data_IF_126816403851
#
_entry.id   IF_126816403851
#
_cell.length_a   1.000
_cell.length_b   1.000
_cell.length_c   1.000
_cell.angle_alpha   90.00
_cell.angle_beta   90.00
_cell.angle_gamma   90.00
#
_symmetry.space_group_name_H-M   'P 1'
#
loop_
_entity.id
_entity.type
_entity.pdbx_description
1 polymer ?
#
# COMPACT_ATOMS: atom_id res chain seq x y z
N UNK A 1 22.43 -19.05 22.66
CA UNK A 1 21.33 -18.84 22.31
C UNK A 1 20.84 -19.74 23.49
N UNK A 2 19.78 -19.47 23.94
CA UNK A 2 19.24 -20.13 24.96
C UNK A 2 18.20 -20.93 24.60
N UNK A 3 18.03 -22.35 24.84
CA UNK A 3 16.82 -23.40 24.29
C UNK A 3 15.66 -22.84 23.56
N UNK A 4 15.28 -22.04 24.95
CA UNK A 4 13.65 -21.41 24.34
C UNK A 4 13.58 -20.42 23.22
N UNK A 5 14.61 -19.68 23.53
CA UNK A 5 14.93 -18.65 21.68
C UNK A 5 14.88 -19.51 21.06
N UNK A 6 15.98 -20.20 20.46
CA UNK A 6 16.20 -20.74 19.21
C UNK A 6 14.59 -21.75 19.21
N UNK A 7 13.43 -22.33 20.03
CA UNK A 7 12.49 -23.18 19.89
C UNK A 7 11.67 -21.75 19.42
N UNK A 8 11.77 -20.75 20.18
CA UNK A 8 10.93 -19.54 19.67
C UNK A 8 11.30 -18.79 17.93
N UNK A 9 12.43 -19.29 17.90
CA UNK A 9 12.78 -18.50 16.61
C UNK A 9 11.94 -19.63 15.65
N UNK A 10 12.54 -20.80 15.95
CA UNK A 10 11.86 -22.05 14.58
C UNK A 10 10.34 -21.98 15.00
N UNK A 11 9.67 -21.87 15.77
CA UNK A 11 8.11 -21.00 15.81
C UNK A 11 7.73 -20.35 14.75
N UNK A 12 7.93 -19.04 15.04
CA UNK A 12 8.13 -17.92 14.07
C UNK A 12 8.42 -18.21 12.90
N UNK A 13 9.44 -18.75 12.57
CA UNK A 13 9.80 -19.51 11.15
C UNK A 13 8.74 -20.75 10.33
N UNK A 14 8.05 -21.44 11.62
CA UNK A 14 7.27 -22.47 11.29
C UNK A 14 5.85 -21.42 10.92
N UNK A 15 5.70 -20.77 11.88
CA UNK A 15 4.68 -19.53 11.46
C UNK A 15 4.62 -18.83 10.04
N UNK A 16 5.75 -18.29 9.97
CA UNK A 16 6.35 -17.87 8.94
C UNK A 16 6.08 -18.48 7.18
N UNK A 17 6.34 -19.55 7.62
CA UNK A 17 6.56 -20.55 6.54
C UNK A 17 4.58 -21.06 6.01
N UNK A 18 3.70 -20.75 6.81
CA UNK A 18 2.20 -21.30 6.51
C UNK A 18 1.85 -20.05 6.18
N UNK A 19 2.25 -18.43 6.15
CA UNK A 19 1.50 -17.55 6.13
C UNK A 19 1.46 -17.17 4.75
N UNK A 20 0.45 -16.48 3.97
CA UNK A 20 0.94 -16.75 2.92
C UNK A 20 1.48 -15.04 2.27
N UNK A 21 2.00 -14.72 0.96
CA UNK A 21 3.39 -13.32 0.71
C UNK A 21 2.35 -12.36 1.29
N UNK A 22 3.07 -10.85 1.63
CA UNK A 22 2.48 -9.95 1.49
C UNK A 22 2.84 -8.90 0.96
N UNK A 23 2.58 -8.38 -0.60
CA UNK A 23 2.68 -7.59 -1.32
C UNK A 23 2.40 -6.09 -1.37
N UNK A 24 2.87 -5.07 -1.23
CA UNK A 24 2.07 -4.09 -0.77
C UNK A 24 2.73 -2.94 -2.19
N UNK A 25 2.02 -2.34 -3.01
CA UNK A 25 2.29 -1.42 -3.96
C UNK A 25 1.69 0.33 -2.88
N UNK A 26 2.88 1.04 -2.65
CA UNK A 26 3.13 2.40 -2.60
C UNK A 26 2.72 3.49 -3.62
N UNK A 27 2.20 4.24 -3.12
CA UNK A 27 2.67 5.44 -4.32
C UNK A 27 2.03 7.03 -3.32
N UNK A 28 2.90 7.98 -3.60
CA UNK A 28 2.87 9.22 -3.53
C UNK A 28 1.44 9.56 -3.34
N UNK A 29 0.53 9.61 -4.36
CA UNK A 29 -0.85 9.49 -4.50
C UNK A 29 -1.34 9.15 -4.97
N UNK A 30 -2.94 9.60 -5.52
CA UNK A 30 -3.83 9.12 -6.80
C UNK A 30 -3.36 8.99 -8.03
N UNK A 31 -3.63 8.06 -8.80
CA UNK A 31 -3.30 8.27 -10.37
C UNK A 31 -1.95 8.15 -10.58
N UNK A 32 -1.02 7.31 -9.61
CA UNK A 32 0.39 7.33 -9.90
C UNK A 32 -0.02 6.09 -10.90
N UNK A 33 -0.33 5.11 -10.66
CA UNK A 33 -0.93 4.13 -11.35
C UNK A 33 -0.22 2.35 -10.43
N UNK A 34 -0.57 2.25 -9.47
CA UNK A 34 -0.76 0.86 -8.37
C UNK A 34 -1.61 0.38 -8.97
N UNK A 35 -3.21 0.33 -8.98
CA UNK A 35 -4.39 -0.37 -9.61
C UNK A 35 -3.39 -0.96 -11.25
N UNK A 36 -2.77 0.02 -11.19
CA UNK A 36 -2.58 -0.71 -12.88
C UNK A 36 -1.82 -1.61 -12.69
N UNK A 37 -0.54 -1.26 -12.08
CA UNK A 37 0.29 -2.12 -12.05
C UNK A 37 0.38 -3.49 -11.08
N UNK A 38 -0.65 -3.46 -10.47
CA UNK A 38 -0.90 -4.32 -9.66
C UNK A 38 -1.58 -5.57 -10.44
N UNK A 39 -2.79 -4.75 -11.17
CA UNK A 39 -3.61 -5.93 -12.55
C UNK A 39 -2.32 -6.49 -13.42
N UNK A 40 -1.69 -5.85 -13.72
CA UNK A 40 -0.62 -6.31 -14.81
C UNK A 40 0.05 -7.22 -14.47
N UNK A 41 0.66 -7.44 -13.04
CA UNK A 41 1.35 -8.51 -12.20
C UNK A 41 0.51 -9.59 -12.11
N UNK A 42 -1.00 -9.19 -11.66
CA UNK A 42 -2.17 -10.30 -11.61
C UNK A 42 -2.08 -11.39 -12.72
N UNK A 43 -2.18 -10.41 -13.91
CA UNK A 43 -2.01 -11.06 -15.25
C UNK A 43 -0.75 -11.65 -15.38
N UNK A 44 0.42 -11.78 -15.85
CA UNK A 44 1.83 -12.38 -15.39
C UNK A 44 1.45 -13.56 -14.43
N UNK A 45 1.00 -13.33 -13.23
CA UNK A 45 0.67 -14.51 -12.34
C UNK A 45 0.00 -15.25 -12.86
N UNK A 46 -1.46 -15.04 -13.19
CA UNK A 46 -2.27 -15.86 -13.91
C UNK A 46 -1.73 -16.73 -14.92
N UNK A 47 -1.22 -16.21 -16.23
CA UNK A 47 -0.44 -16.55 -17.36
C UNK A 47 0.53 -17.62 -16.75
N UNK A 48 1.18 -17.64 -15.75
CA UNK A 48 2.43 -18.47 -15.08
C UNK A 48 1.92 -19.65 -14.50
N UNK A 49 0.17 -19.75 -14.29
CA UNK A 49 -0.53 -21.22 -13.34
C UNK A 49 -0.90 -20.62 -12.46
N UNK A 50 -1.02 -19.61 -11.81
CA UNK A 50 -1.16 -19.20 -10.35
C UNK A 50 -2.56 -18.83 -10.38
N UNK A 51 -3.30 -19.60 -9.75
CA UNK A 51 -4.44 -18.88 -9.16
C UNK A 51 -4.82 -18.17 -8.56
N UNK A 52 -4.89 -16.96 -9.04
CA UNK A 52 -5.21 -15.29 -8.84
C UNK A 52 -6.94 -14.85 -8.75
N UNK A 53 -6.98 -14.58 -7.75
CA UNK A 53 -8.69 -13.46 -7.99
C UNK A 53 -8.26 -12.19 -7.17
N UNK A 54 -9.74 -11.21 -8.16
CA UNK A 54 -9.98 -10.16 -7.64
C UNK A 54 -10.32 -10.36 -6.22
N UNK A 55 -10.15 -10.16 -5.06
CA UNK A 55 -11.34 -9.55 -3.88
C UNK A 55 -11.79 -8.45 -3.99
N UNK A 56 -11.03 -7.38 -4.31
CA UNK A 56 -11.48 -6.15 -4.15
C UNK A 56 -10.47 -5.32 -5.22
N UNK A 57 -10.89 -4.38 -6.07
CA UNK A 57 -10.42 -3.67 -7.24
C UNK A 57 -11.55 -2.23 -7.16
N UNK A 58 -10.89 -0.97 -6.65
CA UNK A 58 -11.90 0.34 -7.65
C UNK A 58 -10.67 0.86 -8.49
N UNK A 59 -11.71 1.06 -9.83
CA UNK A 59 -11.02 1.00 -11.13
C UNK A 59 -11.47 3.13 -11.24
N UNK A 60 -12.01 3.02 -10.20
CA UNK A 60 -12.77 4.93 -10.32
C UNK A 60 -13.36 5.40 -12.04
N UNK A 61 -13.55 4.27 -12.48
CA UNK A 61 -14.16 4.70 -14.36
C UNK A 61 -13.22 4.75 -15.04
N UNK A 62 -11.34 4.46 -14.68
CA UNK A 62 -10.49 4.47 -15.42
C UNK A 62 -10.60 3.72 -16.36
N UNK A 63 -10.82 3.76 -17.78
CA UNK A 63 -10.70 3.26 -18.55
C UNK A 63 -9.50 2.15 -18.72
N UNK A 64 -8.21 2.62 -18.87
CA UNK A 64 -7.33 1.66 -18.67
C UNK A 64 -7.10 0.77 -17.78
N UNK A 65 -7.53 1.07 -16.24
CA UNK A 65 -7.25 -0.15 -15.71
C UNK A 65 -8.56 -0.69 -15.58
N UNK A 66 -9.57 -0.46 -15.93
CA UNK A 66 -11.02 -1.69 -16.12
C UNK A 66 -10.65 -2.82 -17.10
N UNK A 67 -10.04 -2.18 -18.60
CA UNK A 67 -9.81 -3.16 -19.11
C UNK A 67 -8.52 -4.19 -18.95
N UNK A 68 -7.70 -4.03 -17.52
CA UNK A 68 -7.26 -4.64 -16.95
C UNK A 68 -7.90 -5.66 -15.95
N UNK A 69 -8.97 -5.71 -15.80
CA UNK A 69 -10.03 -6.10 -14.70
C UNK A 69 -10.37 -7.47 -15.75
N UNK A 70 -10.29 -7.17 -17.17
CA UNK A 70 -11.08 -8.35 -17.98
C UNK A 70 -9.75 -10.01 -17.79
N UNK A 71 -10.17 -10.96 -17.89
CA UNK A 71 -9.66 -12.15 -18.13
C UNK A 71 -8.86 -12.13 -16.34
N UNK A 72 -9.43 -11.38 -15.57
CA UNK A 72 -9.14 -11.96 -14.21
C UNK A 72 -10.31 -12.28 -13.25
N UNK A 73 -10.57 -13.44 -12.68
CA UNK A 73 -11.43 -14.12 -11.84
C UNK A 73 -11.91 -13.10 -10.84
N UNK A 74 -12.71 -12.56 -10.45
CA UNK A 74 -13.30 -11.65 -9.83
C UNK A 74 -14.04 -12.17 -8.41
N UNK A 75 -13.89 -12.33 -7.61
CA UNK A 75 -14.54 -12.62 -6.34
C UNK A 75 -15.76 -11.10 -5.93
N UNK A 76 -17.01 -12.04 -6.39
CA UNK A 76 -18.06 -10.97 -6.03
C UNK A 76 -18.24 -10.21 -4.67
N UNK A 77 -18.73 -9.27 -5.08
CA UNK A 77 -18.50 -8.14 -3.85
C UNK A 77 -19.84 -8.56 -2.66
N UNK A 78 -20.08 -8.44 -1.77
CA UNK A 78 -20.92 -8.70 -0.66
C UNK A 78 -21.79 -7.29 -0.71
N UNK A 79 -22.88 -7.40 -0.51
CA UNK A 79 -24.08 -6.26 -0.91
C UNK A 79 -24.57 -5.90 0.78
N UNK A 80 -24.22 -4.88 1.24
CA UNK A 80 -25.02 -4.43 2.81
C UNK A 80 -25.57 -3.60 2.44
N UNK A 81 -27.03 -3.40 3.37
CA UNK A 81 -27.73 -2.82 3.19
C UNK A 81 -27.69 -1.21 4.35
N UNK A 82 -27.40 -0.24 4.45
CA UNK A 82 -26.28 0.50 5.07
C UNK A 82 -27.01 2.01 5.17
N UNK A 83 -28.25 2.59 6.27
CA UNK A 83 -28.88 3.58 6.38
C UNK A 83 -29.59 4.10 5.15
N UNK A 84 -30.29 3.35 4.57
CA UNK A 84 -31.35 3.30 3.11
C UNK A 84 -30.46 3.49 1.61
N UNK A 85 -29.33 2.78 1.85
CA UNK A 85 -28.44 2.43 0.53
C UNK A 85 -27.67 1.43 0.49
N UNK A 86 -27.91 0.37 -1.08
CA UNK A 86 -27.44 -0.79 -1.12
C UNK A 86 -25.43 -0.28 -1.13
N UNK A 87 -24.54 -0.83 -0.52
CA UNK A 87 -23.07 -0.37 -0.13
C UNK A 87 -22.49 -1.88 -0.80
N UNK A 88 -21.89 -1.75 -1.56
CA UNK A 88 -20.93 -3.02 -2.15
C UNK A 88 -19.85 -3.37 -1.28
N UNK A 89 -18.96 -4.45 -0.46
CA UNK A 89 -17.92 -4.31 0.28
C UNK A 89 -17.61 -5.53 -0.55
N UNK A 90 -15.65 -5.95 0.22
CA UNK A 90 -15.08 -7.20 0.29
C UNK A 90 -16.07 -8.17 0.66
N UNK A 91 -15.72 -9.20 -0.17
CA UNK A 91 -16.75 -10.51 0.26
C UNK A 91 -15.40 -11.68 1.38
N UNK A 92 -15.47 -10.77 2.11
CA UNK A 92 -14.21 -11.53 2.51
C UNK A 92 -14.44 -13.43 3.18
N UNK A 93 -15.64 -13.73 3.41
CA UNK A 93 -16.11 -15.27 3.60
C UNK A 93 -15.91 -16.09 2.21
N UNK A 94 -16.30 -15.08 1.28
CA UNK A 94 -16.10 -16.16 -0.53
C UNK A 94 -14.69 -16.09 -0.93
N UNK A 95 -13.59 -15.84 0.05
CA UNK A 95 -12.20 -15.51 -0.38
C UNK A 95 -11.31 -16.64 0.41
N UNK A 96 -12.02 -18.08 -0.81
CA UNK A 96 -12.35 -19.41 0.04
C UNK A 96 -10.98 -20.62 -0.47
N UNK A 97 -10.46 -20.14 -1.34
CA UNK A 97 -8.82 -20.44 -1.22
C UNK A 97 -8.07 -20.41 -2.77
N UNK A 98 -7.57 -18.98 -3.31
CA UNK A 98 -6.85 -18.67 -4.16
C UNK A 98 -5.63 -19.22 -3.83
N UNK A 99 -4.43 -18.71 -4.55
CA UNK A 99 -3.09 -18.77 -4.28
C UNK A 99 -2.80 -17.35 -3.69
N UNK A 100 -3.35 -16.35 -4.81
CA UNK A 100 -3.26 -15.19 -4.67
C UNK A 100 -4.30 -14.32 -4.45
N UNK A 101 -4.55 -13.17 -3.91
CA UNK A 101 -6.21 -12.01 -3.98
C UNK A 101 -5.17 -11.00 -4.11
N UNK A 102 -6.15 -10.05 -5.00
CA UNK A 102 -5.81 -8.90 -5.48
C UNK A 102 -6.92 -8.41 -4.23
N UNK A 103 -6.40 -7.16 -3.45
CA UNK A 103 -7.01 -6.27 -3.02
C UNK A 103 -6.60 -5.04 -2.99
N UNK A 104 -7.14 -3.86 -3.07
CA UNK A 104 -7.12 -2.74 -3.05
C UNK A 104 -7.37 -1.72 -2.15
N UNK A 105 -6.85 -0.70 -1.84
CA UNK A 105 -7.39 0.35 -1.16
C UNK A 105 -7.47 -0.11 0.45
N UNK A 106 -6.10 -0.77 0.53
CA UNK A 106 -6.07 -0.82 2.09
C UNK A 106 -6.37 -0.34 3.31
N UNK A 107 -5.95 1.22 2.96
CA UNK A 107 -6.49 1.61 4.47
C UNK A 107 -8.09 2.27 4.26
N UNK A 108 -9.17 1.39 3.69
CA UNK A 108 -10.66 1.38 3.81
C UNK A 108 -11.04 1.68 4.97
N UNK A 109 -12.23 2.00 5.52
CA UNK A 109 -12.77 1.54 6.87
C UNK A 109 -14.26 1.28 5.86
N UNK A 110 -14.28 -0.02 6.46
CA UNK A 110 -15.64 -1.18 6.02
C UNK A 110 -16.57 -0.58 6.84
N UNK A 111 -17.61 -0.93 5.88
CA UNK A 111 -18.96 -0.81 6.52
C UNK A 111 -19.32 -1.33 7.62
N UNK A 112 -20.50 -1.11 8.89
CA UNK A 112 -20.31 -1.46 9.69
C UNK A 112 -21.16 -2.56 9.68
N UNK A 113 -21.31 -3.62 10.07
CA UNK A 113 -21.69 -4.98 10.22
C UNK A 113 -20.29 -6.01 9.22
N UNK A 114 -19.51 -5.19 8.93
CA UNK A 114 -18.27 -6.36 8.71
C UNK A 114 -17.82 -7.13 9.50
N UNK A 115 -16.88 -8.02 8.90
CA UNK A 115 -16.14 -8.69 10.47
C UNK A 115 -15.47 -7.93 10.98
N UNK A 116 -14.24 -7.16 10.05
CA UNK A 116 -13.37 -6.54 10.62
C UNK A 116 -13.76 -5.13 10.67
N UNK A 117 -13.78 -3.86 11.35
CA UNK A 117 -13.52 -2.45 11.24
C UNK A 117 -12.63 -1.89 9.80
N UNK A 118 -11.54 -2.28 9.65
CA UNK A 118 -10.37 -2.01 8.96
C UNK A 118 -10.41 -2.56 7.39
N UNK A 119 -10.16 -2.62 6.17
CA UNK A 119 -9.75 -3.78 5.18
C UNK A 119 -8.34 -4.20 5.29
N UNK A 120 -7.53 -3.50 5.80
CA UNK A 120 -5.98 -4.21 6.66
C UNK A 120 -6.14 -4.82 7.34
N UNK A 121 -7.60 -5.23 8.36
CA UNK A 121 -7.51 -6.22 9.06
C UNK A 121 -8.03 -7.62 8.16
N UNK A 122 -8.99 -7.29 7.32
CA UNK A 122 -9.44 -8.35 6.29
C UNK A 122 -8.06 -9.11 5.58
N UNK A 123 -7.25 -8.27 5.08
CA UNK A 123 -6.20 -8.70 4.74
C UNK A 123 -4.96 -9.45 5.73
N UNK A 124 -5.14 -8.95 6.72
CA UNK A 124 -3.97 -9.97 7.83
C UNK A 124 -4.83 -11.34 7.82
N UNK A 125 -6.37 -11.28 7.71
CA UNK A 125 -7.10 -12.54 8.37
C UNK A 125 -6.64 -13.73 7.10
N UNK A 126 -7.05 -12.73 5.94
CA UNK A 126 -6.31 -13.61 4.45
C UNK A 126 -5.18 -14.24 4.22
N UNK A 127 -4.14 -13.25 4.98
CA UNK A 127 -2.80 -13.54 5.51
C UNK A 127 -2.61 -15.10 5.78
N UNK A 128 -2.97 -14.94 7.18
CA UNK A 128 -3.13 -16.14 8.43
C UNK A 128 -3.30 -17.27 7.89
N UNK A 129 -4.86 -16.87 6.91
CA UNK A 129 -5.29 -17.94 6.53
C UNK A 129 -4.53 -18.99 5.05
N UNK A 130 -3.00 -18.43 4.70
CA UNK A 130 -2.24 -18.56 4.18
C UNK A 130 -2.05 -18.30 2.83
N UNK A 131 -3.25 -17.28 2.55
CA UNK A 131 -3.48 -16.96 1.31
C UNK A 131 -2.57 -16.00 0.83
N UNK A 132 -2.05 -15.58 -0.45
CA UNK A 132 -0.84 -14.33 -0.28
C UNK A 132 -1.50 -13.12 -0.97
N UNK A 133 -1.28 -12.09 -0.48
CA UNK A 133 -1.49 -10.78 -1.12
C UNK A 133 -1.15 -9.64 -1.77
N UNK A 134 -1.65 -9.13 -2.82
CA UNK A 134 -1.43 -7.84 -3.65
C UNK A 134 -1.95 -7.05 -3.41
N UNK A 135 -1.26 -5.52 -2.67
CA UNK A 135 -2.40 -4.74 -2.18
C UNK A 135 -1.99 -3.55 -2.36
N UNK A 136 -2.55 -2.36 -2.30
CA UNK A 136 -1.94 -0.66 -2.70
C UNK A 136 -2.50 0.18 -1.62
N UNK A 137 -1.57 1.10 -1.39
CA UNK A 137 -1.89 2.17 -0.36
C UNK A 137 -1.26 3.32 -1.12
N UNK A 138 -1.93 4.45 -0.35
CA UNK A 138 -1.14 6.27 -0.56
C UNK A 138 -0.39 6.67 0.62
N UNK A 139 0.95 7.21 0.44
CA UNK A 139 1.69 7.61 1.50
C UNK A 139 0.77 8.10 2.90
N UNK A 140 0.04 8.83 1.94
CA UNK A 140 -1.25 9.60 3.15
C UNK A 140 -1.77 8.84 4.05
N UNK A 141 -2.14 7.89 3.73
CA UNK A 141 -2.97 6.33 4.58
C UNK A 141 -2.05 5.86 5.46
N UNK A 142 -0.67 6.03 5.72
CA UNK A 142 0.70 5.76 6.85
C UNK A 142 0.07 6.39 8.15
N UNK A 143 0.05 5.52 9.09
CA UNK A 143 -0.51 6.70 10.31
C UNK A 143 0.93 7.43 10.97
N UNK A 144 2.41 6.69 10.49
CA UNK A 144 3.17 7.33 11.08
C UNK A 144 3.95 9.08 10.41
N UNK A 145 2.94 8.85 9.26
CA UNK A 145 3.10 9.81 8.07
C UNK A 145 2.45 10.96 8.23
N UNK A 146 1.23 10.88 8.98
CA UNK A 146 -0.15 11.63 8.81
C UNK A 146 0.08 13.28 9.17
N UNK A 147 0.88 13.13 10.22
CA UNK A 147 1.62 14.93 10.38
C UNK A 147 2.47 15.72 9.37
N UNK A 148 3.03 15.01 9.10
CA UNK A 148 3.98 15.57 7.82
C UNK A 148 2.83 15.60 7.07
N UNK A 149 2.07 14.46 6.00
CA UNK A 149 1.14 14.92 5.27
C UNK A 149 0.47 15.73 5.54
N UNK A 150 -0.65 16.04 6.66
CA UNK A 150 -0.92 17.04 7.74
C UNK A 150 -0.44 18.50 6.72
N UNK A 151 0.76 18.81 7.39
CA UNK A 151 1.65 19.58 6.94
C UNK A 151 1.76 20.30 5.80
N UNK A 152 2.01 19.26 4.94
CA UNK A 152 2.23 19.42 3.73
C UNK A 152 1.14 19.71 2.79
N UNK A 153 -0.33 19.14 2.67
CA UNK A 153 -1.05 19.21 2.13
C UNK A 153 -2.29 20.22 2.71
N UNK A 154 -2.75 20.17 4.28
CA UNK A 154 -3.28 21.09 4.75
C UNK A 154 -4.33 20.17 4.77
N UNK A 155 -4.96 19.09 4.80
CA UNK A 155 -5.81 18.22 5.27
C UNK A 155 -5.57 17.29 6.18
N UNK A 156 -6.34 16.78 6.93
CA UNK A 156 -6.02 15.37 8.11
C UNK A 156 -6.80 14.08 6.90
N UNK A 157 -6.27 13.15 7.13
CA UNK A 157 -6.25 12.27 6.47
C UNK A 157 -7.06 11.30 7.50
N UNK A 158 -8.33 10.43 7.20
CA UNK A 158 -8.76 9.91 8.44
C UNK A 158 -8.84 8.23 8.37
N UNK A 159 -8.52 7.92 7.30
CA UNK A 159 -8.37 6.49 6.69
C UNK A 159 -6.81 6.30 6.88
N UNK A 160 -6.65 5.29 7.63
CA UNK A 160 -5.18 5.46 7.94
C UNK A 160 -4.70 3.96 8.10
N UNK A 161 -3.56 3.31 7.88
CA UNK A 161 -2.79 1.60 7.96
C UNK A 161 -2.30 2.19 9.41
N UNK A 162 -1.65 1.12 10.33
CA UNK A 162 -0.64 1.01 11.11
C UNK A 162 0.96 0.87 10.62
N UNK A 163 1.34 1.65 11.52
CA UNK A 163 2.99 1.45 10.74
C UNK A 163 3.24 -0.09 10.55
N UNK A 164 3.06 -1.15 11.28
CA UNK A 164 3.63 -2.64 11.44
C UNK A 164 2.72 -3.01 10.83
N UNK A 165 1.65 -2.52 9.64
CA UNK A 165 0.77 -3.28 8.69
C UNK A 165 2.04 -3.53 7.62
N UNK A 166 2.78 -2.32 7.08
CA UNK A 166 3.53 -2.16 6.70
C UNK A 166 4.89 -2.80 6.92
N UNK A 167 5.66 -2.86 8.27
CA UNK A 167 6.23 -3.78 8.49
C UNK A 167 5.87 -5.20 8.79
N UNK A 168 4.83 -6.08 8.33
CA UNK A 168 4.55 -7.71 7.84
C UNK A 168 4.74 -8.11 6.49
N UNK A 169 4.96 -6.64 5.39
CA UNK A 169 5.02 -7.09 4.02
C UNK A 169 6.22 -7.60 3.85
N UNK A 170 5.97 -8.86 2.89
CA UNK A 170 7.28 -9.61 2.67
C UNK A 170 8.18 -8.56 1.05
N UNK A 171 7.22 -7.65 0.61
CA UNK A 171 7.43 -7.03 -0.29
C UNK A 171 6.80 -5.41 -0.47
N UNK A 172 7.41 -4.57 -0.53
CA UNK A 172 7.48 -2.86 -0.64
C UNK A 172 7.97 -2.53 -1.95
N UNK A 173 6.74 -2.36 -2.85
CA UNK A 173 7.18 -1.93 -4.35
C UNK A 173 6.77 -0.12 -4.64
N UNK A 174 7.61 0.79 -4.87
CA UNK A 174 7.31 2.49 -4.60
C UNK A 174 6.28 2.63 -6.53
N UNK A 175 5.49 2.95 -6.76
CA UNK A 175 4.90 3.09 -7.87
C UNK A 175 4.99 4.50 -8.06
N UNK A 176 6.24 4.96 -8.97
CA UNK A 176 6.63 6.97 -8.95
C UNK A 176 6.04 7.17 -10.18
N UNK A 177 5.98 8.69 -10.23
CA UNK A 177 5.78 9.29 -11.05
C UNK A 177 6.35 10.82 -11.03
N UNK A 178 6.78 11.37 -11.91
CA UNK A 178 7.01 12.62 -11.99
C UNK A 178 6.12 13.70 -11.46
N UNK A 179 6.17 14.82 -11.03
CA UNK A 179 5.12 15.91 -10.56
C UNK A 179 4.69 16.35 -12.41
N UNK A 180 5.40 16.52 -13.23
CA UNK A 180 4.90 16.93 -14.47
C UNK A 180 3.95 16.06 -15.07
N UNK A 181 4.45 14.46 -15.32
CA UNK A 181 3.36 13.54 -15.87
C UNK A 181 2.36 13.11 -15.07
N UNK A 182 2.23 13.20 -13.49
CA UNK A 182 1.05 13.02 -12.78
C UNK A 182 0.01 14.44 -13.35
N UNK A 183 0.38 15.80 -13.18
CA UNK A 183 -0.24 16.37 -13.86
C UNK A 183 -0.44 16.61 -14.88
N UNK A 184 -0.08 16.28 -16.03
CA UNK A 184 -0.68 16.34 -17.34
C UNK A 184 -1.61 14.90 -16.98
N UNK A 185 -1.25 13.63 -16.42
CA UNK A 185 -3.03 12.54 -16.37
C UNK A 185 -3.73 13.14 -15.62
N UNK A 186 -3.59 13.94 -14.60
CA UNK A 186 -4.87 14.39 -14.01
C UNK A 186 -5.56 15.91 -15.11
N UNK A 187 -4.96 16.64 -15.98
CA UNK A 187 -5.30 17.74 -17.24
C UNK A 187 -6.42 16.67 -17.73
N UNK A 188 -5.48 15.27 -18.44
CA UNK A 188 -5.83 14.74 -19.53
C UNK A 188 -7.53 13.99 -19.31
N UNK A 189 -7.46 14.18 -17.73
CA UNK A 189 -8.82 13.37 -17.06
C UNK A 189 -8.71 11.98 -16.45
N UNK A 190 -7.41 11.68 -16.63
CA UNK A 190 -7.13 10.05 -16.70
C UNK A 190 -7.17 9.85 -14.78
N UNK A 191 -7.39 10.96 -13.80
CA UNK A 191 -7.04 10.49 -12.48
C UNK A 191 -9.22 10.88 -12.20
N UNK A 192 -9.31 11.85 -12.31
CA UNK A 192 -10.48 12.36 -11.91
C UNK A 192 -11.48 12.57 -12.94
N UNK A 193 -12.83 12.82 -12.88
CA UNK A 193 -13.31 13.43 -14.20
C UNK A 193 -13.46 14.47 -14.05
N UNK A 194 -14.02 15.51 -15.60
CA UNK A 194 -13.51 17.00 -15.97
C UNK A 194 -13.91 17.94 -14.44
N UNK A 195 -15.06 17.76 -14.43
CA UNK A 195 -15.51 18.35 -13.37
C UNK A 195 -14.68 18.63 -11.78
N UNK A 196 -14.04 17.41 -11.28
CA UNK A 196 -12.99 17.66 -10.48
C UNK A 196 -11.38 17.90 -10.30
N UNK A 197 -11.62 18.15 -12.25
CA UNK A 197 -9.60 18.44 -12.01
C UNK A 197 -9.11 19.75 -11.52
N UNK A 198 -9.94 20.54 -11.45
CA UNK A 198 -9.79 22.06 -10.98
C UNK A 198 -10.08 22.10 -9.88
N UNK A 199 -10.76 21.56 -9.13
CA UNK A 199 -10.74 21.44 -7.69
C UNK A 199 -9.55 20.74 -6.83
N UNK A 200 -9.39 19.62 -7.90
CA UNK A 200 -7.97 18.94 -7.54
C UNK A 200 -6.53 19.29 -7.73
N UNK A 201 -6.63 20.20 -8.65
CA UNK A 201 -5.36 21.09 -9.23
C UNK A 201 -5.25 22.42 -8.11
N UNK A 202 -6.17 22.96 -7.21
CA UNK A 202 -5.97 24.03 -6.55
C UNK A 202 -5.60 23.61 -5.20
N UNK A 203 -6.21 22.29 -4.77
CA UNK A 203 -5.98 21.56 -3.35
C UNK A 203 -4.90 20.62 -3.57
N UNK A 204 -4.83 19.57 -3.72
CA UNK A 204 -4.18 18.62 -3.13
C UNK A 204 -2.93 18.42 -4.87
N UNK A 205 -3.34 18.90 -5.71
CA UNK A 205 -2.74 18.48 -7.14
C UNK A 205 -1.47 19.68 -7.50
N UNK A 206 -1.22 20.12 -6.14
CA UNK A 206 0.14 21.36 -6.05
C UNK A 206 1.10 20.52 -6.73
N UNK A 207 2.01 21.70 -8.10
CA UNK A 207 3.68 20.54 -7.89
C UNK A 207 4.78 20.77 -6.39
N UNK A 208 4.77 21.44 -5.60
CA UNK A 208 5.24 21.35 -4.67
C UNK A 208 4.63 20.30 -3.88
N UNK A 209 3.27 20.05 -3.46
CA UNK A 209 2.86 18.95 -2.14
C UNK A 209 3.48 17.88 -3.25
N UNK A 210 2.91 17.80 -4.21
CA UNK A 210 3.36 16.71 -5.23
C UNK A 210 5.09 15.71 -4.83
N UNK A 211 5.80 16.85 -4.75
CA UNK A 211 7.36 16.57 -5.00
C UNK A 211 7.38 15.89 -3.55
N UNK A 212 7.35 17.17 -2.38
CA UNK A 212 6.85 16.44 -0.67
C UNK A 212 6.50 15.13 -0.76
N UNK A 213 5.22 14.72 -1.08
CA UNK A 213 4.19 13.53 -1.01
C UNK A 213 5.86 12.60 -1.42
N UNK A 214 5.86 12.33 -2.63
CA UNK A 214 7.18 12.12 -3.43
C UNK A 214 8.11 11.64 -3.08
N UNK A 215 8.91 12.59 -2.16
CA UNK A 215 10.35 12.69 -1.21
C UNK A 215 9.63 11.55 0.41
N UNK A 216 8.61 11.85 0.43
CA UNK A 216 8.19 10.82 1.99
C UNK A 216 7.61 9.79 1.65
N UNK A 217 7.55 8.96 0.27
CA UNK A 217 7.07 8.09 -0.35
C UNK A 217 8.35 7.53 -0.55
N UNK A 218 9.73 8.16 -0.84
CA UNK A 218 10.97 7.53 -1.50
C UNK A 218 11.34 7.22 0.39
N UNK A 219 11.25 7.88 0.72
CA UNK A 219 12.45 7.73 2.18
C UNK A 219 11.37 6.70 2.83
N UNK A 220 10.24 6.08 2.80
CA UNK A 220 9.27 5.35 3.28
C UNK A 220 9.78 3.93 3.04
N UNK A 221 9.72 4.00 1.57
CA UNK A 221 10.46 2.47 0.93
C UNK A 221 11.74 2.14 1.46
N UNK A 222 12.97 3.53 0.80
CA UNK A 222 14.19 3.06 1.32
C UNK A 222 14.20 2.56 2.85
N UNK A 223 13.85 2.98 3.62
CA UNK A 223 13.73 2.45 5.26
C UNK A 223 13.51 1.25 5.42
N UNK A 224 12.28 0.80 4.27
CA UNK A 224 11.67 -0.48 4.25
C UNK A 224 12.63 -1.59 4.16
N UNK A 225 13.18 -1.46 2.56
CA UNK A 225 14.21 -1.89 2.40
C UNK A 225 15.75 -1.91 3.21
N UNK A 226 16.04 -0.91 3.94
CA UNK A 226 17.18 -0.68 5.29
C UNK A 226 16.59 -1.72 5.84
N UNK A 227 15.55 -1.87 6.75
CA UNK A 227 15.17 -2.88 7.94
C UNK A 227 15.24 -4.38 7.34
N UNK A 228 15.13 -4.40 6.39
CA UNK A 228 14.59 -6.10 5.47
C UNK A 228 16.12 -6.09 5.31
N UNK A 229 17.13 -5.60 5.13
CA UNK A 229 18.46 -5.74 4.62
C UNK A 229 19.11 -6.08 6.45
N UNK A 230 18.68 -5.24 6.92
CA UNK A 230 19.34 -5.55 8.45
C UNK A 230 18.72 -6.76 9.33
N UNK A 231 17.83 -6.93 8.95
CA UNK A 231 17.15 -8.65 9.10
C UNK A 231 17.15 -9.87 8.39
N UNK A 232 17.72 -9.64 7.22
CA UNK A 232 18.25 -11.00 6.03
C UNK A 232 19.49 -11.02 6.44
N UNK A 233 20.58 -10.45 6.91
CA UNK A 233 22.14 -10.37 6.88
C UNK A 233 22.05 -10.70 8.40
N UNK A 234 22.89 -12.21 8.85
CA UNK A 234 23.86 -12.63 9.65
C UNK A 234 24.53 -11.67 10.61
N UNK A 235 24.43 -11.32 11.80
CA UNK A 235 25.43 -10.44 12.06
C UNK A 235 27.15 -10.65 12.31
N UNK A 236 27.38 -11.88 11.56
CA UNK A 236 28.74 -12.58 11.23
C UNK A 236 28.75 -11.79 9.70
N UNK A 237 28.46 -11.31 8.71
CA UNK A 237 29.00 -11.08 7.64
C UNK A 237 29.27 -9.58 7.37
N UNK A 238 29.67 -8.72 8.63
CA UNK A 238 30.35 -7.74 8.54
C UNK A 238 30.13 -6.03 7.98
N UNK A 239 28.84 -6.29 7.16
CA UNK A 239 28.09 -4.85 6.21
C UNK A 239 28.43 -4.14 7.51
N UNK A 240 29.35 -3.44 8.28
CA UNK A 240 29.04 -2.06 8.75
C UNK A 240 28.32 -0.65 8.16
N UNK A 241 27.22 -0.85 8.62
CA UNK A 241 26.42 0.48 8.06
C UNK A 241 27.27 1.65 8.56
N UNK A 242 28.59 2.23 8.12
CA UNK A 242 28.68 3.38 9.07
C UNK A 242 27.50 4.64 9.30
N UNK A 243 27.22 4.82 10.32
CA UNK A 243 26.14 5.70 10.75
C UNK A 243 26.78 7.02 10.89
N UNK A 244 26.79 8.03 10.12
CA UNK A 244 27.13 9.76 10.21
C UNK A 244 26.16 10.13 10.55
N UNK A 245 26.08 10.25 12.03
CA UNK A 245 25.27 11.96 12.50
C UNK A 245 26.40 13.29 12.22
N UNK A 246 25.39 13.99 11.43
CA UNK A 246 26.14 15.37 11.78
C UNK A 246 25.07 15.95 12.27
N UNK A 247 25.34 16.94 13.42
CA UNK A 247 24.80 17.91 14.16
C UNK A 247 25.34 19.50 13.93
N UNK A 248 23.70 19.28 12.98
CA UNK A 248 23.79 20.65 12.47
C UNK A 248 23.14 22.20 13.61
N UNK A 249 23.84 22.69 13.93
CA UNK A 249 23.48 23.95 14.43
C UNK A 249 22.67 25.27 13.79
N UNK A 250 21.50 25.52 14.25
CA UNK A 250 20.32 26.60 14.06
C UNK A 250 20.75 28.58 13.99
N UNK A 251 22.04 28.21 14.91
CA UNK A 251 22.79 29.60 14.61
C UNK A 251 23.42 29.57 13.53
N UNK A 252 23.05 30.89 12.62
CA UNK A 252 23.59 31.52 11.83
C UNK A 252 24.98 31.86 11.74
N UNK A 253 25.78 31.19 12.11
CA UNK A 253 27.30 31.64 12.30
C UNK A 253 28.07 31.12 11.24
N UNK A 254 27.97 31.17 9.65
CA UNK A 254 28.98 31.26 8.49
C UNK A 254 30.31 30.70 9.25
N UNK A 255 31.20 29.64 9.28
CA UNK A 255 32.51 29.89 9.48
C UNK A 255 33.68 30.41 8.44
N UNK A 256 33.95 31.49 8.79
CA UNK A 256 35.00 32.18 8.17
C UNK A 256 36.03 31.05 7.57
#
# INVERSE_FOLDING_TARGET
MDREQSVQHFLDLLKKSRRGNFKIYIGMIAGVGKSYRMLSDAHQLLESGIDVKIGYIETHGRVETEALVEGLPVIPRRKIFYKGKEIEEMDLQSILSPEVVIVDELAHTNVEGSKNEKRWQDVMDILDAGISVITAVNIQHIEGLNEMVQDVVGIEVKERIPDIVLEQADEVVNIDLTADELLARLKAGKIYKPDKIQTALNNFFKAEHILQLRELALKEVALRVEKKVESTIPENLGVRHERFMACISSNEKTPR
#
